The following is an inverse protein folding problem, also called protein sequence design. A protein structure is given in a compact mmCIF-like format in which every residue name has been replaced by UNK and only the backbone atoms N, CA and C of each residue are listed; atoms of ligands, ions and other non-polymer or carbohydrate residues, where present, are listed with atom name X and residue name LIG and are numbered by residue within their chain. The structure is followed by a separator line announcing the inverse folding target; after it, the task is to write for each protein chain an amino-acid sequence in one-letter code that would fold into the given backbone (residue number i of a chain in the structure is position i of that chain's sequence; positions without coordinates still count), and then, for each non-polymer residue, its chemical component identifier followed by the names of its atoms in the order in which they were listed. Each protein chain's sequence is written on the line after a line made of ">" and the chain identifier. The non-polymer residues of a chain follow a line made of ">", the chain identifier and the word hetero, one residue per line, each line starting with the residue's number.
data_IF_937053961998
#
_entry.id   IF_937053961998
#
_cell.length_a   1.000
_cell.length_b   1.000
_cell.length_c   1.000
_cell.angle_alpha   90.00
_cell.angle_beta   90.00
_cell.angle_gamma   90.00
#
_symmetry.space_group_name_H-M   'P 1'
#
loop_
_entity.id
_entity.type
_entity.pdbx_description
1 polymer ?
#
# COMPACT_ATOMS: atom_id res chain seq x y z
N UNK A 1 41.71 -38.59 -21.57
CA UNK A 1 41.36 -37.65 -21.12
C UNK A 1 42.00 -37.33 -19.57
N UNK A 2 42.97 -36.55 -19.17
CA UNK A 2 43.75 -36.74 -18.34
C UNK A 2 43.30 -36.78 -16.44
N UNK A 3 42.82 -37.47 -15.95
CA UNK A 3 42.49 -38.09 -14.61
C UNK A 3 43.18 -36.47 -13.72
N UNK A 4 44.77 -36.30 -13.78
CA UNK A 4 45.19 -35.27 -13.41
C UNK A 4 44.54 -33.80 -13.43
N UNK A 5 43.95 -33.64 -14.83
CA UNK A 5 43.01 -32.30 -14.71
C UNK A 5 41.62 -32.25 -14.81
N UNK A 6 40.98 -33.38 -14.52
CA UNK A 6 39.97 -33.35 -13.85
C UNK A 6 39.51 -33.65 -12.49
N UNK A 7 40.79 -34.06 -11.45
CA UNK A 7 41.25 -33.72 -10.02
C UNK A 7 41.33 -32.57 -9.21
N UNK A 8 42.27 -31.66 -10.76
CA UNK A 8 42.65 -29.90 -10.19
C UNK A 8 41.34 -28.96 -10.43
N UNK A 9 40.57 -29.34 -11.30
CA UNK A 9 39.40 -29.00 -11.17
C UNK A 9 38.28 -28.81 -10.56
N UNK A 10 38.32 -30.56 -9.74
CA UNK A 10 37.49 -30.49 -8.72
C UNK A 10 37.61 -29.68 -7.91
N UNK A 11 39.22 -29.62 -7.53
CA UNK A 11 39.52 -29.38 -5.70
C UNK A 11 39.70 -27.65 -5.99
N UNK A 12 39.70 -26.90 -7.41
CA UNK A 12 39.51 -25.62 -7.57
C UNK A 12 37.79 -25.04 -7.26
N UNK A 13 36.96 -26.25 -7.49
CA UNK A 13 35.65 -25.88 -7.30
C UNK A 13 35.45 -26.33 -6.59
N UNK A 14 35.78 -26.73 -5.46
CA UNK A 14 34.99 -26.74 -3.87
C UNK A 14 35.73 -25.58 -3.17
N UNK A 15 37.64 -25.47 -3.54
CA UNK A 15 37.67 -24.27 -2.59
C UNK A 15 37.08 -22.87 -3.03
N UNK A 16 36.55 -22.75 -4.18
CA UNK A 16 35.94 -21.21 -4.73
C UNK A 16 34.14 -21.64 -4.26
N UNK A 17 33.98 -22.68 -3.51
CA UNK A 17 32.62 -22.91 -2.91
C UNK A 17 32.81 -22.70 -1.70
N UNK A 18 33.84 -23.14 -0.70
CA UNK A 18 34.18 -22.83 0.35
C UNK A 18 34.23 -21.58 1.01
N UNK A 19 35.25 -21.45 0.15
CA UNK A 19 35.17 -18.99 0.25
C UNK A 19 34.41 -18.13 -0.01
N UNK A 20 33.18 -19.12 -0.80
CA UNK A 20 31.96 -18.18 -1.15
C UNK A 20 31.63 -18.60 -0.14
N UNK A 21 30.92 -19.85 0.82
CA UNK A 21 30.44 -19.71 2.25
C UNK A 21 30.87 -19.24 3.85
N UNK A 22 32.33 -19.38 3.54
CA UNK A 22 33.11 -18.57 4.42
C UNK A 22 33.03 -17.02 4.25
N UNK A 23 32.42 -16.46 3.18
CA UNK A 23 32.26 -14.78 3.11
C UNK A 23 31.14 -14.78 3.77
N UNK A 24 30.01 -15.70 2.99
CA UNK A 24 28.79 -15.43 3.98
C UNK A 24 28.63 -15.19 5.02
N UNK A 25 29.24 -16.31 5.87
CA UNK A 25 28.95 -16.26 7.22
C UNK A 25 29.73 -15.42 7.90
N UNK A 26 30.70 -14.85 7.25
CA UNK A 26 31.91 -13.83 8.23
C UNK A 26 30.98 -12.72 7.78
N UNK A 27 30.44 -12.19 6.74
CA UNK A 27 29.55 -11.11 6.54
C UNK A 27 28.13 -10.96 6.04
N UNK A 28 27.06 -11.43 7.17
CA UNK A 28 25.87 -11.49 6.76
C UNK A 28 24.69 -10.16 6.22
N UNK A 29 25.68 -8.97 6.36
CA UNK A 29 25.38 -7.83 5.83
C UNK A 29 25.39 -8.07 3.86
N UNK A 30 26.48 -8.85 3.47
CA UNK A 30 26.58 -9.24 2.02
C UNK A 30 25.68 -10.00 2.09
N UNK A 31 24.54 -11.09 2.27
CA UNK A 31 23.72 -11.55 2.47
C UNK A 31 22.45 -10.24 1.36
N UNK A 32 22.16 -9.50 1.81
CA UNK A 32 21.25 -8.70 2.02
C UNK A 32 21.40 -8.00 0.22
N UNK A 33 23.12 -7.79 -0.24
CA UNK A 33 23.14 -7.47 -1.30
C UNK A 33 23.21 -8.48 -2.20
N UNK A 34 23.31 -9.77 -2.12
CA UNK A 34 22.99 -10.75 -3.41
C UNK A 34 22.08 -10.97 -3.36
N UNK A 35 20.87 -11.29 -2.52
CA UNK A 35 19.47 -11.67 -2.44
C UNK A 35 18.57 -10.52 -2.63
N UNK A 36 19.26 -9.87 -2.84
CA UNK A 36 17.95 -7.91 -2.90
C UNK A 36 16.94 -8.52 -2.00
N UNK A 37 16.66 -8.02 -0.78
CA UNK A 37 15.32 -7.55 -0.22
C UNK A 37 14.55 -6.91 -1.41
N UNK A 38 13.22 -7.88 -2.10
CA UNK A 38 12.32 -6.41 -2.43
C UNK A 38 12.39 -5.67 -1.80
N UNK A 39 12.23 -4.32 -2.39
CA UNK A 39 12.30 -2.82 -1.48
C UNK A 39 10.77 -3.55 -1.20
N UNK A 40 11.37 -3.00 0.45
CA UNK A 40 10.11 -2.82 1.67
C UNK A 40 8.81 -1.86 1.05
N UNK A 41 7.70 -2.64 0.45
CA UNK A 41 6.64 -1.75 -0.25
C UNK A 41 6.59 -0.29 0.81
N UNK A 42 6.82 1.16 -0.72
CA UNK A 42 6.94 1.99 0.04
C UNK A 42 5.82 3.05 0.31
N UNK A 43 4.36 2.01 0.40
CA UNK A 43 3.19 2.85 0.65
C UNK A 43 3.72 3.83 1.76
N UNK A 44 3.02 4.59 1.15
CA UNK A 44 2.91 5.85 2.20
C UNK A 44 1.38 5.46 2.89
N UNK A 45 1.14 5.89 4.20
CA UNK A 45 0.21 5.76 4.91
C UNK A 45 -0.53 7.30 5.33
N UNK A 46 -1.84 6.89 5.50
CA UNK A 46 -3.08 7.39 5.99
C UNK A 46 -3.83 7.35 6.62
N UNK A 47 -5.11 8.12 7.28
CA UNK A 47 -5.82 7.99 8.13
C UNK A 47 -6.82 8.41 6.90
N UNK A 48 -8.04 7.84 6.59
CA UNK A 48 -9.29 8.02 5.36
C UNK A 48 -10.12 8.35 6.62
N UNK A 49 -10.81 9.38 6.75
CA UNK A 49 -12.21 9.78 7.78
C UNK A 49 -13.50 9.72 6.26
N UNK A 50 -14.40 8.57 6.91
CA UNK A 50 -15.54 9.27 6.08
C UNK A 50 -16.40 9.88 6.72
N UNK A 51 -17.27 11.40 6.15
CA UNK A 51 -18.15 12.44 6.53
C UNK A 51 -19.64 12.40 5.86
N UNK A 52 -20.76 11.93 6.95
CA UNK A 52 -21.95 12.51 6.39
C UNK A 52 -21.85 14.12 5.89
N UNK A 53 -22.51 13.86 4.43
CA UNK A 53 -22.50 14.85 3.53
C UNK A 53 -23.40 16.10 4.56
N UNK A 54 -24.62 16.16 5.19
CA UNK A 54 -25.39 16.99 5.45
C UNK A 54 -24.82 18.01 6.74
N UNK A 55 -24.11 16.51 7.88
CA UNK A 55 -24.28 16.86 9.20
C UNK A 55 -22.59 17.01 9.50
N UNK A 56 -21.71 16.64 8.23
CA UNK A 56 -20.49 16.60 8.77
C UNK A 56 -20.02 15.74 10.19
N UNK A 57 -20.59 14.78 10.35
CA UNK A 57 -20.28 13.72 11.41
C UNK A 57 -19.28 13.08 11.40
N UNK A 58 -18.61 12.40 11.49
CA UNK A 58 -17.86 11.33 11.32
C UNK A 58 -18.27 10.24 11.65
N UNK A 59 -18.65 9.12 9.91
CA UNK A 59 -19.18 7.70 10.19
C UNK A 59 -18.48 6.70 9.98
N UNK A 60 -17.28 6.81 9.88
CA UNK A 60 -16.10 6.03 9.90
C UNK A 60 -14.85 6.12 9.79
N UNK A 61 -13.65 5.38 10.06
CA UNK A 61 -12.42 5.90 9.95
C UNK A 61 -11.37 4.57 9.58
N UNK A 62 -10.66 4.94 8.42
CA UNK A 62 -9.50 4.03 8.14
C UNK A 62 -8.27 3.87 8.12
N UNK A 63 -7.57 2.98 8.27
CA UNK A 63 -6.13 3.11 7.80
C UNK A 63 -5.62 2.57 6.49
N UNK A 64 -5.19 3.47 5.92
CA UNK A 64 -5.10 3.04 4.22
C UNK A 64 -3.47 3.04 4.26
N UNK A 65 -2.84 1.83 3.23
CA UNK A 65 -1.94 2.15 2.63
C UNK A 65 -2.03 3.20 1.30
N UNK A 66 -1.31 3.85 0.79
CA UNK A 66 -1.15 4.57 -0.60
C UNK A 66 -0.63 4.64 -2.02
N UNK A 67 -1.42 3.77 -2.62
CA UNK A 67 -0.97 3.77 -3.89
C UNK A 67 -0.63 4.92 -4.87
N UNK A 68 0.45 5.50 -5.16
CA UNK A 68 0.28 6.46 -5.94
C UNK A 68 1.58 6.07 -7.52
N UNK A 69 2.18 5.55 -6.81
CA UNK A 69 3.11 4.77 -8.52
C UNK A 69 2.16 4.30 -9.17
N UNK A 70 2.84 3.86 -10.76
CA UNK A 70 2.21 3.01 -11.24
C UNK A 70 2.23 1.17 -10.77
N UNK A 71 3.43 1.05 -10.72
CA UNK A 71 4.05 -0.38 -9.22
C UNK A 71 2.67 -0.89 -8.45
N UNK A 72 2.73 0.31 -7.33
CA UNK A 72 1.57 0.28 -6.17
C UNK A 72 0.28 -0.09 -6.74
N UNK A 73 -0.05 0.58 -7.40
CA UNK A 73 -1.77 0.47 -8.41
C UNK A 73 -1.99 -0.86 -9.16
N UNK A 74 -0.95 -1.07 -9.66
CA UNK A 74 -0.93 -2.18 -10.41
C UNK A 74 -1.00 -3.90 -9.55
N UNK A 75 -0.33 -3.28 -8.63
CA UNK A 75 -0.13 -4.58 -7.27
C UNK A 75 -1.77 -4.26 -6.65
N UNK A 76 -1.66 -3.03 -6.02
CA UNK A 76 -3.09 -3.13 -5.20
C UNK A 76 -2.90 -3.81 -3.84
N UNK A 77 -4.28 -4.75 -3.73
CA UNK A 77 -4.20 -5.69 -2.77
C UNK A 77 -4.18 -7.00 -3.21
N UNK A 78 -3.57 -7.24 -4.52
CA UNK A 78 -3.21 -9.04 -5.10
C UNK A 78 -1.66 -9.19 -4.34
N UNK A 79 -1.33 -8.57 -3.55
CA UNK A 79 -0.17 -9.27 -1.97
C UNK A 79 -0.87 -9.29 -0.92
N UNK A 80 -1.95 -9.00 -0.47
CA UNK A 80 -2.24 -8.90 1.02
C UNK A 80 -3.38 -10.00 0.95
N UNK A 81 -2.93 -11.03 1.89
CA UNK A 81 -3.96 -12.49 1.95
C UNK A 81 -5.00 -11.93 2.55
N UNK A 82 -5.27 -11.00 3.39
CA UNK A 82 -6.22 -11.09 4.44
C UNK A 82 -6.50 -9.46 4.63
N UNK A 83 -7.28 -8.28 4.43
CA UNK A 83 -7.64 -6.95 4.86
C UNK A 83 -8.50 -6.92 6.28
N UNK A 84 -7.38 -6.49 7.05
CA UNK A 84 -8.29 -6.62 8.62
C UNK A 84 -9.48 -5.35 8.39
N UNK A 85 -10.22 -5.52 9.24
CA UNK A 85 -11.68 -4.46 9.97
C UNK A 85 -10.62 -3.00 10.14
N UNK A 86 -10.86 -2.08 9.29
CA UNK A 86 -10.81 -0.78 9.54
C UNK A 86 -9.25 -0.48 9.00
N UNK A 87 -8.71 -0.93 7.87
CA UNK A 87 -7.90 -0.90 7.36
C UNK A 87 -8.36 -0.81 5.93
N UNK A 88 -7.28 -0.25 4.86
CA UNK A 88 -7.86 -0.34 3.59
C UNK A 88 -6.76 0.02 2.61
N UNK A 89 -6.66 0.10 1.14
CA UNK A 89 -5.91 0.83 0.10
C UNK A 89 -6.70 1.97 -0.30
N UNK A 90 -5.85 3.21 -0.55
CA UNK A 90 -6.16 4.22 -1.43
C UNK A 90 -5.42 4.24 -2.58
N UNK A 91 -5.85 4.42 -3.83
CA UNK A 91 -5.96 4.63 -5.01
C UNK A 91 -5.42 6.03 -5.22
N UNK A 92 -4.14 6.97 -5.26
CA UNK A 92 -4.27 8.16 -5.95
C UNK A 92 -3.97 8.55 -7.17
N UNK A 93 -5.16 9.32 -7.90
CA UNK A 93 -4.62 9.78 -9.16
C UNK A 93 -4.58 11.29 -9.45
N UNK A 94 -4.04 11.68 -10.53
CA UNK A 94 -4.07 13.33 -10.89
C UNK A 94 -5.31 14.07 -10.82
N UNK A 95 -6.58 13.15 -12.09
CA UNK A 95 -7.54 13.65 -12.50
C UNK A 95 -8.80 12.90 -12.12
N UNK A 96 -9.92 13.22 -12.19
CA UNK A 96 -11.21 12.60 -12.27
C UNK A 96 -11.48 11.76 -13.78
N UNK A 97 -11.44 10.60 -13.59
CA UNK A 97 -11.68 9.85 -14.76
C UNK A 97 -12.28 8.39 -14.33
N UNK A 98 -13.48 8.38 -15.80
CA UNK A 98 -13.82 6.58 -15.27
C UNK A 98 -12.41 5.53 -15.27
N UNK A 99 -12.81 4.85 -14.08
CA UNK A 99 -11.45 4.03 -13.47
C UNK A 99 -12.22 2.66 -13.91
N UNK A 100 -11.76 1.50 -14.16
CA UNK A 100 -11.94 0.00 -13.59
C UNK A 100 -11.08 -0.62 -13.04
N UNK A 101 -11.90 -1.23 -12.19
CA UNK A 101 -11.00 -1.66 -10.73
C UNK A 101 -11.76 -3.52 -11.01
N UNK A 102 -10.22 -4.39 -11.41
CA UNK A 102 -10.65 -5.89 -11.17
C UNK A 102 -10.84 -6.66 -9.97
N UNK A 103 -11.13 -7.64 -9.96
CA UNK A 103 -10.05 -8.59 -8.82
C UNK A 103 -9.52 -9.77 -8.71
N UNK A 104 -8.12 -9.40 -9.45
CA UNK A 104 -6.96 -10.32 -9.66
C UNK A 104 -6.43 -10.52 -8.72
N UNK A 105 -6.32 -11.72 -8.55
CA UNK A 105 -5.81 -12.38 -7.59
C UNK A 105 -6.22 -11.88 -5.74
N UNK A 106 -7.53 -11.82 -5.94
CA UNK A 106 -8.07 -11.39 -4.61
C UNK A 106 -8.35 -12.77 -4.09
N UNK A 107 -8.73 -12.71 -2.70
CA UNK A 107 -9.19 -14.21 -2.13
C UNK A 107 -10.38 -13.83 -1.64
N UNK A 108 -10.68 -12.48 -0.99
CA UNK A 108 -11.74 -12.23 -0.19
C UNK A 108 -12.33 -11.03 -0.90
N UNK A 109 -13.43 -10.43 -0.58
CA UNK A 109 -14.80 -9.43 -1.25
C UNK A 109 -14.06 -8.46 -0.95
N UNK A 110 -14.37 -7.09 -1.66
CA UNK A 110 -14.45 -5.82 -1.14
C UNK A 110 -15.28 -4.99 -1.35
N UNK A 111 -15.83 -3.66 -0.58
CA UNK A 111 -16.38 -2.52 -1.07
C UNK A 111 -15.29 -1.54 -1.84
N UNK A 112 -15.76 -1.11 -3.22
CA UNK A 112 -14.60 0.06 -3.73
C UNK A 112 -15.75 0.74 -4.09
N UNK A 113 -14.43 1.92 -3.21
CA UNK A 113 -15.39 3.36 -3.86
C UNK A 113 -15.25 4.29 -4.03
N UNK A 114 -15.63 4.80 -5.03
CA UNK A 114 -15.42 5.66 -6.19
C UNK A 114 -15.53 6.99 -5.74
N UNK A 115 -14.67 8.18 -5.61
CA UNK A 115 -14.25 9.56 -4.73
C UNK A 115 -14.09 10.58 -6.30
N UNK A 116 -15.02 11.56 -5.98
CA UNK A 116 -14.69 12.56 -6.92
C UNK A 116 -13.58 13.75 -6.98
N UNK A 117 -13.23 14.16 -7.70
CA UNK A 117 -11.96 15.78 -7.25
C UNK A 117 -12.75 16.18 -6.09
N UNK A 118 -14.09 16.56 -5.64
CA UNK A 118 -14.39 17.19 -5.13
C UNK A 118 -14.38 16.66 -3.59
N UNK A 119 -13.87 15.28 -3.60
CA UNK A 119 -13.92 14.26 -2.32
C UNK A 119 -14.90 13.93 -1.95
N UNK A 120 -16.04 13.92 -2.87
CA UNK A 120 -17.40 13.06 -2.50
C UNK A 120 -16.96 11.73 -3.23
N UNK A 121 -18.02 11.11 -2.43
CA UNK A 121 -18.52 9.59 -2.56
C UNK A 121 -19.38 9.65 -4.08
N UNK A 122 -18.71 9.29 -5.24
CA UNK A 122 -19.68 9.13 -6.58
C UNK A 122 -20.47 7.90 -6.62
N UNK A 123 -19.54 6.56 -6.37
CA UNK A 123 -19.89 5.17 -6.54
C UNK A 123 -19.56 4.28 -4.80
N UNK A 124 -20.54 3.33 -4.78
CA UNK A 124 -19.96 2.27 -3.68
C UNK A 124 -20.27 1.09 -4.59
N UNK A 125 -19.15 -0.01 -4.82
CA UNK A 125 -19.43 -0.98 -5.58
C UNK A 125 -18.74 -2.24 -5.52
N UNK A 126 -19.83 -3.09 -4.62
CA UNK A 126 -19.10 -4.72 -3.75
C UNK A 126 -18.75 -5.71 -4.97
N UNK A 127 -17.08 -5.73 -4.79
CA UNK A 127 -17.04 -6.79 -5.40
C UNK A 127 -17.07 -8.08 -4.65
N UNK A 128 -17.00 -9.24 -5.26
CA UNK A 128 -16.82 -10.52 -4.84
C UNK A 128 -15.55 -11.15 -4.68
N UNK A 129 -15.25 -12.14 -4.38
CA UNK A 129 -13.76 -12.54 -4.39
C UNK A 129 -14.04 -13.84 -5.71
N UNK A 130 -13.22 -14.29 -6.35
CA UNK A 130 -13.17 -14.70 -7.42
C UNK A 130 -13.75 -16.41 -6.84
N UNK A 131 -14.91 -17.12 -8.24
CA UNK A 131 -14.94 -18.16 -7.25
C UNK A 131 -13.90 -19.43 -7.87
N UNK A 132 -13.62 -20.44 -7.26
CA UNK A 132 -12.30 -21.32 -7.47
C UNK A 132 -12.31 -21.65 -9.28
N UNK A 133 -11.64 -21.42 -9.99
CA UNK A 133 -11.05 -20.94 -11.36
C UNK A 133 -11.92 -20.09 -12.22
N UNK A 134 -12.24 -19.00 -11.52
CA UNK A 134 -12.65 -17.61 -11.79
C UNK A 134 -11.82 -16.98 -12.58
N UNK A 135 -11.81 -16.63 -13.14
CA UNK A 135 -10.70 -15.10 -13.47
C UNK A 135 -11.22 -13.90 -13.16
N UNK A 136 -10.53 -13.58 -11.50
CA UNK A 136 -10.48 -11.97 -10.75
C UNK A 136 -10.91 -11.00 -12.00
N UNK A 137 -10.18 -11.33 -12.92
CA UNK A 137 -9.77 -9.73 -13.98
C UNK A 137 -11.21 -9.55 -14.71
N UNK A 138 -11.96 -10.33 -14.81
CA UNK A 138 -14.10 -10.72 -15.43
C UNK A 138 -14.86 -9.62 -14.33
N UNK A 139 -14.43 -9.84 -12.99
CA UNK A 139 -14.93 -8.89 -12.14
C UNK A 139 -14.60 -8.05 -12.07
N UNK A 140 -15.23 -7.06 -12.60
CA UNK A 140 -15.01 -5.56 -13.34
C UNK A 140 -16.06 -4.77 -12.31
N UNK A 141 -15.18 -3.27 -11.98
CA UNK A 141 -16.03 -2.27 -11.00
C UNK A 141 -15.37 -0.96 -11.44
N UNK A 142 -16.70 -0.10 -12.34
CA UNK A 142 -16.42 1.18 -12.61
C UNK A 142 -16.83 2.22 -12.28
N UNK A 143 -16.80 2.70 -12.20
CA UNK A 143 -16.60 4.52 -11.62
C UNK A 143 -15.91 6.23 -11.85
N UNK A 144 -16.64 6.98 -12.05
CA UNK A 144 -15.57 8.25 -12.43
C UNK A 144 -15.06 8.74 -10.49
N UNK A 145 -13.39 8.58 -10.48
CA UNK A 145 -12.77 8.95 -9.54
C UNK A 145 -11.49 9.39 -9.89
N UNK A 146 -11.38 10.46 -8.90
CA UNK A 146 -9.74 11.07 -8.76
C UNK A 146 -9.12 9.90 -7.67
N UNK A 147 -9.87 9.24 -6.87
CA UNK A 147 -9.32 8.65 -5.50
C UNK A 147 -10.28 7.19 -5.31
N UNK A 148 -9.63 5.94 -5.41
CA UNK A 148 -10.75 4.81 -5.30
C UNK A 148 -10.04 4.33 -3.42
N UNK A 149 -11.27 4.52 -3.27
CA UNK A 149 -11.03 3.33 -1.52
C UNK A 149 -11.14 2.36 -1.80
N UNK A 150 -10.64 1.12 -1.22
CA UNK A 150 -10.85 -0.49 -1.13
C UNK A 150 -11.27 -0.79 0.41
N UNK A 151 -12.16 -1.35 0.45
CA UNK A 151 -11.99 -1.44 2.44
C UNK A 151 -12.95 -2.64 2.53
N UNK A 152 -12.58 -3.68 2.97
CA UNK A 152 -13.08 -4.91 3.63
C UNK A 152 -14.54 -4.84 3.21
N UNK A 153 -15.69 -5.91 2.37
CA UNK A 153 -16.65 -6.14 2.06
C UNK A 153 -17.63 -5.47 3.18
N UNK A 154 -18.71 -4.69 3.40
CA UNK A 154 -19.76 -4.26 4.13
C UNK A 154 -19.24 -3.17 4.79
N UNK A 155 -18.34 -3.04 4.74
CA UNK A 155 -17.58 -1.66 5.59
C UNK A 155 -18.37 -0.42 5.70
N UNK A 156 -18.65 -0.15 4.17
CA UNK A 156 -19.27 0.86 4.06
C UNK A 156 -20.79 0.67 4.64
N UNK A 157 -21.44 0.03 4.36
CA UNK A 157 -23.01 -0.01 5.09
C UNK A 157 -23.02 -0.21 6.07
N UNK A 158 -21.79 -1.03 6.87
CA UNK A 158 -21.73 -1.10 8.39
C UNK A 158 -21.85 0.34 9.40
N UNK A 159 -20.96 0.64 8.80
CA UNK A 159 -20.86 2.31 8.93
C UNK A 159 -21.97 3.68 8.61
N UNK A 160 -23.13 3.32 8.00
CA UNK A 160 -23.58 3.85 6.92
C UNK A 160 -23.57 5.13 6.04
N UNK A 161 -22.50 4.93 5.41
CA UNK A 161 -21.46 5.47 4.75
C UNK A 161 -22.13 5.26 3.32
N UNK A 162 -22.77 6.15 2.63
CA UNK A 162 -23.24 6.07 1.17
C UNK A 162 -22.86 7.01 0.13
N UNK A 163 -23.12 7.28 -1.44
CA UNK A 163 -23.02 8.43 -2.30
C UNK A 163 -23.23 9.38 -1.87
N UNK A 164 -22.39 10.56 -1.94
CA UNK A 164 -22.33 11.80 -1.85
C UNK A 164 -21.94 12.36 -0.32
N UNK A 165 -21.38 11.33 0.48
CA UNK A 165 -20.53 11.65 1.35
C UNK A 165 -19.00 12.31 1.42
N UNK A 166 -18.26 12.40 2.27
CA UNK A 166 -16.91 13.28 2.27
C UNK A 166 -15.45 12.50 2.95
N UNK A 167 -15.02 11.91 1.55
CA UNK A 167 -13.76 11.71 2.15
C UNK A 167 -12.51 12.85 3.44
N UNK A 168 -12.38 12.82 4.31
CA UNK A 168 -11.05 13.38 4.58
C UNK A 168 -10.27 12.62 4.85
N UNK A 169 -9.05 12.84 3.98
CA UNK A 169 -7.72 12.09 3.72
C UNK A 169 -6.23 13.15 4.71
N UNK A 170 -6.05 12.17 5.92
CA UNK A 170 -5.08 12.65 6.95
C UNK A 170 -3.93 11.56 6.31
N UNK A 171 -2.69 12.27 5.29
CA UNK A 171 -1.83 12.12 5.29
C UNK A 171 -0.79 11.77 6.28
N UNK A 172 -0.07 10.50 6.67
CA UNK A 172 0.89 10.93 8.00
C UNK A 172 2.16 10.65 7.65
N UNK A 173 2.78 12.04 8.23
CA UNK A 173 4.16 12.48 7.71
C UNK A 173 5.16 11.30 7.78
N UNK A 174 5.84 11.20 6.70
CA UNK A 174 7.33 10.57 6.79
C UNK A 174 8.16 11.73 8.26
N UNK A 175 8.13 11.30 9.11
CA UNK A 175 8.65 11.80 10.43
C UNK A 175 9.99 11.42 10.21
N UNK A 176 10.91 11.15 8.68
CA UNK A 176 12.09 11.80 8.63
C UNK A 176 13.09 12.77 8.03
N UNK A 177 12.71 13.35 8.84
CA UNK A 177 13.96 14.84 8.45
C UNK A 177 13.26 15.88 8.47
N UNK A 178 13.79 16.74 10.03
CA UNK A 178 13.70 18.24 10.38
C UNK A 178 12.94 18.47 11.98
N UNK A 179 13.50 17.91 12.81
CA UNK A 179 13.72 19.37 13.97
C UNK A 179 14.17 19.98 13.71
N UNK A 180 14.31 21.35 13.53
CA UNK A 180 14.51 22.19 13.32
C UNK A 180 13.98 22.90 14.71
N UNK A 181 14.58 23.03 15.76
CA UNK A 181 14.18 23.99 16.79
C UNK A 181 14.48 25.00 16.51
N UNK A 182 13.00 25.95 16.41
CA UNK A 182 13.13 27.23 16.50
C UNK A 182 12.60 27.40 17.89
N UNK A 183 13.58 27.54 18.97
CA UNK A 183 13.37 28.10 20.30
C UNK A 183 13.74 29.49 20.13
N UNK A 184 12.80 30.81 19.45
CA UNK A 184 13.02 31.85 19.98
C UNK A 184 12.34 32.43 21.41
N UNK A 185 13.44 32.09 22.15
CA UNK A 185 13.12 32.68 23.65
C UNK A 185 13.04 34.34 23.69
N UNK A 186 11.48 34.33 23.96
CA UNK A 186 11.09 36.09 24.35
C UNK A 186 11.48 36.37 25.62
N UNK A 187 12.10 37.16 25.78
CA UNK A 187 12.75 38.13 26.74
C UNK A 187 11.86 38.92 27.32
N UNK A 188 11.18 38.59 28.54
CA UNK A 188 10.03 40.05 28.86
C UNK A 188 10.70 41.06 28.82
N UNK A 189 10.14 42.13 28.71
CA UNK A 189 10.97 43.87 29.07
C UNK A 189 10.28 44.03 30.46
N UNK A 190 11.58 44.81 30.86
CA UNK A 190 11.28 45.78 32.24
C UNK A 190 10.32 46.72 31.91
N UNK A 191 9.41 47.17 32.85
CA UNK A 191 9.18 48.41 32.95
C UNK A 191 10.03 49.53 33.70
N UNK A 192 10.17 50.19 33.54
CA UNK A 192 10.88 51.63 33.64
C UNK A 192 9.54 52.46 34.98
#
# INVERSE_FOLDING_TARGET
>A
MDRRRVLSGLFALTALVLAVLVLVSTFPSLMGFVIGEPPASSYGNATVTIRDAETNRSLGTVDVRLAESYEEKYTGLSDTSTLENGTGMLFVYEGAERRTFVMREMDYPLDIVFVGADRRINAIRQAPAPDPNEDGNDIQRSGQAKWILEVPHGWMAAHNATEGDRLVIDRQGNENGSSVGNSSSLEPARPA
#
